data_IF_198893056336
#
_entry.id   IF_198893056336
#
_cell.length_a   1.000
_cell.length_b   1.000
_cell.length_c   1.000
_cell.angle_alpha   90.00
_cell.angle_beta   90.00
_cell.angle_gamma   90.00
#
_symmetry.space_group_name_H-M   'P 1'
#
loop_
_entity.id
_entity.type
_entity.pdbx_description
1 polymer ?
#
# COMPACT_ATOMS: atom_id res chain seq x y z
N UNK A 1 -21.41 -16.06 35.96
CA UNK A 1 -20.85 -14.59 35.87
C UNK A 1 -20.14 -14.13 34.87
N UNK A 2 -21.30 -13.19 33.94
CA UNK A 2 -20.84 -12.80 32.71
C UNK A 2 -19.49 -11.76 33.01
N UNK A 3 -18.39 -12.01 32.23
CA UNK A 3 -17.06 -11.20 32.38
C UNK A 3 -17.74 -10.02 31.57
N UNK A 4 -17.71 -8.83 32.03
CA UNK A 4 -17.57 -7.96 31.45
C UNK A 4 -16.49 -7.47 30.20
N UNK A 5 -17.02 -7.50 29.15
CA UNK A 5 -15.76 -7.35 28.60
C UNK A 5 -14.80 -5.76 28.61
N UNK A 6 -13.74 -5.55 28.54
CA UNK A 6 -13.20 -4.30 28.39
C UNK A 6 -14.18 -3.68 27.50
N UNK A 7 -14.27 -2.14 27.49
CA UNK A 7 -14.63 -1.20 26.60
C UNK A 7 -13.48 -1.09 25.47
N UNK A 8 -13.58 -1.62 24.48
CA UNK A 8 -12.56 -1.68 23.00
C UNK A 8 -12.24 0.13 23.01
N UNK A 9 -10.90 0.32 23.25
CA UNK A 9 -10.52 1.86 23.28
C UNK A 9 -9.48 1.58 21.46
N UNK A 10 -10.26 2.38 20.58
CA UNK A 10 -9.81 2.72 19.80
C UNK A 10 -8.68 3.44 19.63
N UNK A 11 -7.24 2.96 19.61
CA UNK A 11 -6.14 3.66 19.74
C UNK A 11 -6.40 4.87 18.41
N UNK A 12 -5.86 5.78 18.75
CA UNK A 12 -5.88 6.67 16.42
C UNK A 12 -5.55 6.12 15.90
N UNK A 13 -5.68 5.70 14.75
CA UNK A 13 -5.45 5.44 13.59
C UNK A 13 -3.78 5.59 13.51
N UNK A 14 -2.68 4.42 13.56
CA UNK A 14 -1.74 4.58 13.78
C UNK A 14 -1.10 4.73 12.56
N UNK A 15 -0.85 5.57 11.61
CA UNK A 15 -0.29 5.23 10.33
C UNK A 15 0.46 4.90 10.00
N UNK A 16 0.67 3.45 9.56
CA UNK A 16 1.92 2.76 9.28
C UNK A 16 2.96 3.25 8.26
N UNK A 17 4.34 2.85 9.07
CA UNK A 17 5.38 3.40 8.96
C UNK A 17 5.83 3.78 6.94
N UNK A 18 5.10 2.35 6.55
CA UNK A 18 5.15 2.78 4.93
C UNK A 18 4.45 3.70 4.55
N UNK A 19 3.34 4.04 5.21
CA UNK A 19 2.14 5.61 4.64
C UNK A 19 3.13 6.63 5.04
N UNK A 20 3.72 6.74 6.11
CA UNK A 20 4.25 7.99 6.65
C UNK A 20 5.23 8.12 5.47
N UNK A 21 6.38 7.30 4.82
CA UNK A 21 7.49 6.95 4.32
C UNK A 21 7.15 7.74 2.74
N UNK A 22 5.90 7.74 2.30
CA UNK A 22 5.00 7.96 1.56
C UNK A 22 5.06 9.57 1.47
N UNK A 23 4.03 9.78 2.85
CA UNK A 23 3.63 11.36 2.62
C UNK A 23 4.93 12.34 2.81
N UNK A 24 6.26 11.67 3.16
CA UNK A 24 7.67 12.59 2.93
C UNK A 24 8.23 13.12 1.86
N UNK A 25 8.06 11.91 1.16
CA UNK A 25 8.56 12.05 0.07
C UNK A 25 7.82 13.99 -0.89
N UNK A 26 8.86 14.61 -1.43
CA UNK A 26 8.58 16.04 -1.75
C UNK A 26 8.90 15.90 -3.43
N UNK A 27 8.51 16.89 -3.76
CA UNK A 27 8.24 17.66 -5.31
C UNK A 27 8.27 16.19 -6.35
N UNK A 28 7.17 15.61 -5.41
CA UNK A 28 6.11 14.56 -6.33
C UNK A 28 5.10 15.26 -8.00
N UNK A 29 5.67 14.83 -8.82
CA UNK A 29 5.15 15.83 -9.79
C UNK A 29 3.38 15.32 -9.97
N UNK A 30 2.32 16.48 -10.84
CA UNK A 30 1.27 16.16 -11.06
C UNK A 30 1.05 14.73 -11.44
N UNK A 31 1.96 13.97 -12.44
CA UNK A 31 1.91 13.27 -13.03
C UNK A 31 1.74 12.20 -12.46
N UNK A 32 2.55 11.90 -11.65
CA UNK A 32 2.37 10.79 -10.60
C UNK A 32 1.36 10.56 -9.49
N UNK A 33 0.51 12.29 -9.35
CA UNK A 33 -0.55 12.16 -8.41
C UNK A 33 -1.13 11.31 -9.28
N UNK A 34 -1.31 11.73 -10.76
CA UNK A 34 -2.33 11.23 -12.00
C UNK A 34 -2.26 9.73 -11.60
N UNK A 35 -0.84 8.64 -11.72
CA UNK A 35 -1.03 8.05 -11.73
C UNK A 35 -1.33 6.65 -10.37
N UNK A 36 -1.30 7.68 -9.48
CA UNK A 36 -1.71 7.08 -8.02
C UNK A 36 -3.34 7.05 -8.31
N UNK A 37 -4.25 8.07 -8.72
CA UNK A 37 -5.47 8.39 -9.34
C UNK A 37 -6.01 6.82 -10.03
N UNK A 38 -4.63 6.46 -11.06
CA UNK A 38 -4.94 5.12 -11.54
C UNK A 38 -4.91 4.02 -10.91
N UNK A 39 -4.09 3.80 -9.85
CA UNK A 39 -3.39 2.88 -9.53
C UNK A 39 -4.66 2.31 -8.04
N UNK A 40 -5.18 3.91 -7.71
CA UNK A 40 -6.85 3.58 -7.15
C UNK A 40 -7.38 2.71 -7.62
N UNK A 41 -8.17 2.96 -8.74
CA UNK A 41 -9.11 2.57 -10.01
C UNK A 41 -8.45 0.88 -10.04
N UNK A 42 -7.71 0.90 -10.01
CA UNK A 42 -7.08 -0.67 -10.49
C UNK A 42 -7.46 -1.52 -9.23
N UNK A 43 -6.88 -0.64 -7.97
CA UNK A 43 -7.57 -1.71 -6.71
C UNK A 43 -9.17 -1.41 -6.55
N UNK A 44 -9.59 -0.75 -6.27
CA UNK A 44 -11.38 -0.53 -6.74
C UNK A 44 -11.45 -2.04 -7.56
N UNK A 45 -10.88 -2.05 -9.09
CA UNK A 45 -11.39 -2.88 -10.01
C UNK A 45 -10.82 -4.37 -9.11
N UNK A 46 -10.20 -4.19 -8.65
CA UNK A 46 -9.36 -5.76 -8.16
C UNK A 46 -10.38 -6.31 -6.70
N UNK A 47 -11.10 -5.38 -6.39
CA UNK A 47 -12.11 -5.23 -4.92
C UNK A 47 -12.81 -6.80 -5.29
N UNK A 48 -13.50 -6.95 -6.70
CA UNK A 48 -14.34 -7.58 -7.01
C UNK A 48 -14.02 -9.21 -7.32
N UNK A 49 -12.85 -9.19 -7.82
CA UNK A 49 -11.41 -10.47 -7.77
C UNK A 49 -10.72 -10.63 -7.00
N UNK A 50 -10.90 -10.50 -5.67
CA UNK A 50 -10.01 -10.30 -4.71
C UNK A 50 -10.64 -11.62 -3.73
N UNK A 51 -9.67 -12.53 -3.76
CA UNK A 51 -10.62 -13.78 -2.64
C UNK A 51 -10.63 -13.58 -1.46
N UNK A 52 -11.90 -13.91 -0.82
CA UNK A 52 -12.40 -13.63 0.43
C UNK A 52 -12.14 -15.00 1.31
N UNK A 53 -11.69 -16.14 0.78
CA UNK A 53 -10.63 -17.13 1.13
C UNK A 53 -9.93 -16.92 1.96
N UNK A 54 -9.32 -17.70 3.94
CA UNK A 54 -8.58 -17.62 4.12
C UNK A 54 -6.94 -18.23 3.50
N UNK A 55 -6.15 -17.39 3.67
CA UNK A 55 -5.02 -17.38 3.77
C UNK A 55 -4.57 -17.75 2.03
N UNK A 56 -3.91 -16.50 1.70
CA UNK A 56 -2.57 -16.58 0.55
C UNK A 56 -3.58 -17.18 -0.57
N UNK A 57 -5.01 -17.14 -0.69
CA UNK A 57 -5.51 -18.52 -1.54
C UNK A 57 -5.79 -17.24 -2.93
N UNK A 58 -5.77 -17.54 -3.86
CA UNK A 58 -5.30 -16.83 -4.95
C UNK A 58 -4.44 -15.29 -5.29
N UNK A 59 -3.91 -15.47 -4.03
CA UNK A 59 -3.17 -13.69 -3.54
C UNK A 59 -2.28 -13.40 -4.75
N UNK A 60 -1.77 -14.43 -5.37
CA UNK A 60 -1.17 -14.29 -6.88
C UNK A 60 -1.53 -13.35 -7.85
N UNK A 61 -3.09 -13.54 -7.63
CA UNK A 61 -4.29 -12.89 -9.08
C UNK A 61 -3.63 -11.91 -8.93
N UNK A 62 -4.02 -11.68 -7.21
CA UNK A 62 -4.65 -9.61 -6.64
C UNK A 62 -3.20 -9.45 -6.91
N UNK A 63 -1.99 -10.14 -6.49
CA UNK A 63 -0.27 -9.05 -6.35
C UNK A 63 0.01 -8.87 -7.44
N UNK A 64 0.04 -9.41 -8.27
CA UNK A 64 0.66 -9.48 -10.11
C UNK A 64 0.04 -8.50 -10.44
N UNK A 65 -1.58 -8.30 -10.26
CA UNK A 65 -2.05 -6.87 -11.18
C UNK A 65 -1.67 -5.38 -9.82
N UNK A 66 -1.18 -5.62 -8.62
CA UNK A 66 -0.72 -4.32 -7.89
C UNK A 66 0.53 -4.34 -8.22
N UNK A 67 1.29 -5.21 -7.75
CA UNK A 67 2.34 -4.98 -8.26
C UNK A 67 2.99 -4.63 -9.40
N UNK A 68 1.95 -5.91 -10.40
CA UNK A 68 2.52 -4.99 -11.73
C UNK A 68 2.15 -3.77 -11.93
N UNK A 69 1.44 -2.96 -11.54
CA UNK A 69 1.38 -1.64 -11.76
C UNK A 69 2.45 -1.03 -11.32
N UNK A 70 2.36 -1.04 -9.87
CA UNK A 70 3.95 -0.44 -9.45
C UNK A 70 5.28 -0.15 -10.02
N UNK A 71 5.60 -1.92 -10.85
CA UNK A 71 6.84 -1.66 -11.68
C UNK A 71 6.65 -1.11 -12.63
N UNK A 72 5.39 -1.03 -13.49
CA UNK A 72 5.60 -0.33 -14.61
C UNK A 72 5.80 1.53 -13.99
N UNK A 73 5.56 1.80 -12.98
CA UNK A 73 5.69 2.97 -12.65
C UNK A 73 7.27 3.36 -12.38
N UNK A 74 7.24 2.56 -11.22
CA UNK A 74 9.17 2.63 -11.50
C UNK A 74 9.80 2.45 -12.61
N UNK A 75 9.23 1.61 -13.70
CA UNK A 75 9.91 1.93 -14.69
C UNK A 75 9.99 3.15 -15.56
N UNK A 76 8.37 4.16 -15.21
CA UNK A 76 8.40 4.82 -16.05
C UNK A 76 8.86 6.01 -15.66
N UNK A 77 9.39 5.73 -14.86
CA UNK A 77 9.95 6.82 -13.45
C UNK A 77 11.61 6.89 -13.72
N UNK A 78 12.19 5.75 -14.21
CA UNK A 78 13.30 5.79 -14.35
C UNK A 78 14.08 5.28 -13.11
N UNK A 79 13.63 4.63 -12.22
CA UNK A 79 14.08 4.41 -10.71
C UNK A 79 15.39 3.25 -10.94
N UNK A 80 16.23 3.73 -10.81
CA UNK A 80 17.33 3.42 -10.44
C UNK A 80 18.14 2.09 -9.47
N UNK A 81 18.12 0.94 -9.86
CA UNK A 81 18.46 -0.11 -8.55
C UNK A 81 19.62 -0.36 -8.21
N UNK A 82 19.81 0.20 -6.69
CA UNK A 82 20.62 0.29 -6.07
C UNK A 82 21.43 1.65 -5.58
N UNK A 83 20.72 3.04 -6.79
CA UNK A 83 21.06 4.12 -6.50
C UNK A 83 21.54 4.02 -5.17
N UNK A 84 21.15 4.78 -4.12
CA UNK A 84 21.78 4.78 -2.70
C UNK A 84 23.07 4.35 -2.85
N UNK A 85 23.61 2.71 -2.97
CA UNK A 85 24.61 2.39 -2.77
C UNK A 85 25.75 2.92 -3.06
N UNK A 86 25.42 2.98 -4.98
CA UNK A 86 26.55 4.08 -5.67
C UNK A 86 26.39 5.10 -5.74
N UNK A 87 25.63 6.02 -4.71
CA UNK A 87 25.37 7.43 -4.40
C UNK A 87 24.73 8.29 -5.30
N UNK A 88 23.76 7.27 -6.35
CA UNK A 88 23.02 8.26 -6.69
C UNK A 88 21.73 9.02 -6.81
N UNK A 89 21.30 9.91 -6.76
CA UNK A 89 20.15 10.27 -6.29
C UNK A 89 18.69 9.65 -7.00
N UNK A 90 18.04 9.87 -6.90
CA UNK A 90 16.72 8.47 -7.26
C UNK A 90 15.94 9.94 -7.74
N UNK A 91 15.30 10.07 -8.91
CA UNK A 91 14.04 10.94 -9.37
C UNK A 91 13.20 10.59 -8.33
N UNK A 92 12.45 12.04 -8.17
CA UNK A 92 11.58 11.91 -6.83
C UNK A 92 10.35 11.30 -6.90
N UNK A 93 9.70 11.33 -8.13
CA UNK A 93 8.63 10.14 -8.50
C UNK A 93 9.24 8.68 -8.37
N UNK A 94 10.44 8.41 -8.67
CA UNK A 94 10.61 6.66 -8.45
C UNK A 94 10.95 6.72 -7.25
N UNK A 95 11.32 7.36 -6.41
CA UNK A 95 11.04 7.41 -4.87
C UNK A 95 9.72 7.64 -4.36
N UNK A 96 8.93 8.34 -4.94
CA UNK A 96 7.53 7.92 -4.29
C UNK A 96 6.97 6.82 -4.56
N UNK A 97 7.39 6.33 -6.21
CA UNK A 97 6.76 4.64 -6.36
C UNK A 97 7.61 3.80 -5.51
N UNK A 98 8.97 4.14 -5.30
CA UNK A 98 9.40 3.28 -4.31
C UNK A 98 8.79 3.13 -3.06
N UNK A 99 8.44 4.07 -2.40
CA UNK A 99 7.98 3.89 -0.98
C UNK A 99 6.09 3.63 -1.40
N UNK A 100 5.71 3.62 -2.27
CA UNK A 100 4.12 2.82 -2.65
C UNK A 100 4.63 1.50 -2.69
N UNK A 101 5.93 1.03 -3.24
CA UNK A 101 6.08 -0.32 -3.44
C UNK A 101 6.30 -1.01 -1.75
N UNK A 102 6.88 0.10 -1.01
CA UNK A 102 7.03 -0.60 -0.02
C UNK A 102 5.47 -0.57 1.17
N UNK A 103 4.73 0.46 0.74
CA UNK A 103 3.45 0.34 1.38
C UNK A 103 3.11 -1.12 0.94
N UNK A 104 2.84 -1.15 -0.79
CA UNK A 104 2.12 -2.58 -1.01
C UNK A 104 2.43 -3.47 -0.17
N UNK A 105 4.28 -3.99 -0.14
CA UNK A 105 5.03 -4.78 0.66
C UNK A 105 4.49 -5.00 1.82
N UNK A 106 3.83 -4.25 2.58
CA UNK A 106 3.36 -4.62 3.75
C UNK A 106 1.99 -4.81 4.10
N UNK A 107 1.43 -4.36 2.56
CA UNK A 107 0.12 -5.30 3.12
C UNK A 107 0.05 -6.54 2.41
N UNK A 108 0.15 -6.49 1.39
CA UNK A 108 0.81 -8.07 1.23
C UNK A 108 1.19 -9.20 1.77
N UNK A 109 2.54 -8.56 2.61
CA UNK A 109 3.12 -9.77 3.45
C UNK A 109 3.31 -9.86 5.11
N UNK A 110 2.83 -8.48 5.25
CA UNK A 110 2.81 -8.10 7.07
C UNK A 110 1.86 -9.14 7.49
N UNK A 111 2.64 -9.17 9.13
CA UNK A 111 1.27 -10.23 9.85
C UNK A 111 0.19 -9.03 10.63
N UNK A 112 0.70 -7.78 10.13
CA UNK A 112 0.19 -6.82 10.92
C UNK A 112 -0.71 -5.82 10.14
N UNK A 113 -1.62 -5.75 9.32
CA UNK A 113 -2.56 -5.01 8.82
C UNK A 113 -3.70 -4.93 10.07
N UNK A 114 -4.17 -3.39 9.62
CA UNK A 114 -4.29 -2.47 10.93
C UNK A 114 -6.18 -3.21 11.41
N UNK A 115 -6.36 -4.31 10.74
CA UNK A 115 -7.77 -4.48 10.78
C UNK A 115 -7.08 -5.69 11.46
N UNK A 116 -8.26 -6.42 12.56
CA UNK A 116 -7.76 -7.36 13.65
C UNK A 116 -7.88 -8.78 12.75
N UNK A 117 -6.78 -9.01 12.45
CA UNK A 117 -5.98 -10.28 11.52
C UNK A 117 -4.38 -10.31 11.54
N UNK A 118 -4.31 -9.98 13.36
CA UNK A 118 -2.59 -10.38 13.30
C UNK A 118 -2.34 -11.57 13.68
N UNK A 119 -2.40 -12.41 13.02
CA UNK A 119 -2.36 -14.10 12.42
C UNK A 119 -2.37 -14.44 11.16
N UNK A 120 -1.49 -14.41 10.02
CA UNK A 120 -1.20 -15.03 9.15
C UNK A 120 -2.91 -15.67 7.54
N UNK A 121 -4.04 -14.96 8.22
CA UNK A 121 -5.43 -15.10 7.51
C UNK A 121 -6.07 -14.63 6.78
N UNK A 122 -5.64 -13.35 6.54
CA UNK A 122 -5.96 -12.05 5.93
C UNK A 122 -6.30 -12.53 4.09
N UNK A 123 -7.36 -12.76 3.78
CA UNK A 123 -7.75 -12.95 2.40
C UNK A 123 -7.07 -11.68 1.61
N UNK A 124 -7.14 -11.99 0.38
CA UNK A 124 -6.53 -11.03 -0.74
C UNK A 124 -8.15 -9.59 -0.58
N UNK A 125 -8.97 -9.83 -0.77
CA UNK A 125 -9.97 -9.07 -0.34
C UNK A 125 -9.66 -8.11 0.78
N UNK A 126 -9.22 -8.61 2.28
CA UNK A 126 -8.85 -7.48 2.98
C UNK A 126 -7.98 -6.96 3.49
N UNK A 127 -6.58 -7.55 2.62
CA UNK A 127 -5.62 -7.14 1.71
C UNK A 127 -5.78 -5.67 0.84
N UNK A 128 -6.79 -5.97 0.37
CA UNK A 128 -7.16 -5.13 -1.14
C UNK A 128 -7.60 -3.76 0.05
N UNK A 129 -8.61 -3.78 0.77
CA UNK A 129 -9.39 -2.71 1.33
C UNK A 129 -8.15 -2.29 2.55
N UNK A 130 -7.24 -2.96 3.20
CA UNK A 130 -6.41 -1.95 3.84
C UNK A 130 -5.75 -1.07 2.74
N UNK A 131 -5.00 -1.60 1.25
CA UNK A 131 -4.73 -0.71 0.35
C UNK A 131 -4.76 0.59 0.10
N UNK A 132 -6.23 -0.08 -0.12
CA UNK A 132 -7.26 1.12 -0.57
C UNK A 132 -7.54 2.64 0.53
N UNK A 133 -7.67 1.54 1.81
CA UNK A 133 -7.55 2.67 2.51
C UNK A 133 -6.29 3.36 2.52
N UNK A 134 -5.39 3.09 3.10
CA UNK A 134 -4.09 3.50 3.16
C UNK A 134 -3.58 4.44 1.99
N UNK A 135 -3.94 4.08 0.35
CA UNK A 135 -3.76 5.16 -0.77
C UNK A 135 -4.52 6.35 -0.96
N UNK A 136 -6.15 5.83 0.04
CA UNK A 136 -6.77 6.92 0.36
C UNK A 136 -6.44 8.03 1.14
N UNK A 137 -5.65 8.03 2.34
CA UNK A 137 -5.01 9.07 3.11
C UNK A 137 -3.34 9.58 2.15
N UNK A 138 -3.23 8.45 1.45
CA UNK A 138 -1.69 9.16 0.69
C UNK A 138 -1.81 10.08 0.33
N UNK A 139 -3.08 9.81 -0.94
CA UNK A 139 -4.16 10.91 -2.00
C UNK A 139 -4.34 12.02 -1.32
N UNK A 140 -4.86 12.09 0.22
CA UNK A 140 -5.23 13.42 0.82
C UNK A 140 -4.52 14.15 1.27
N UNK A 141 -3.07 13.57 1.25
CA UNK A 141 -1.36 14.41 2.07
C UNK A 141 -0.77 14.48 1.01
N UNK A 142 -0.60 13.83 0.13
CA UNK A 142 0.28 14.28 -0.79
C UNK A 142 0.17 15.43 -1.86
N UNK A 143 -1.39 16.21 -2.03
CA UNK A 143 -1.59 17.59 -2.05
C UNK A 143 -1.02 18.55 -1.29
N UNK A 144 -0.21 18.84 -0.94
CA UNK A 144 -0.37 20.38 0.10
C UNK A 144 0.72 21.18 -0.61
#
# INVERSE_FOLDING_TARGET
MAKKGRPFKIKEPNVSAALEDCIKCKDVSQQAYEDLLVFMAVLEGQRACASKDYHYKDLFYWDEAVYGFVRKMLTKYKFINGGAAMGLEQPADANFWWQVYGLVSNVCYSPNLHSKVASHHSSAFERNEALITDVQILMERVIK
#
